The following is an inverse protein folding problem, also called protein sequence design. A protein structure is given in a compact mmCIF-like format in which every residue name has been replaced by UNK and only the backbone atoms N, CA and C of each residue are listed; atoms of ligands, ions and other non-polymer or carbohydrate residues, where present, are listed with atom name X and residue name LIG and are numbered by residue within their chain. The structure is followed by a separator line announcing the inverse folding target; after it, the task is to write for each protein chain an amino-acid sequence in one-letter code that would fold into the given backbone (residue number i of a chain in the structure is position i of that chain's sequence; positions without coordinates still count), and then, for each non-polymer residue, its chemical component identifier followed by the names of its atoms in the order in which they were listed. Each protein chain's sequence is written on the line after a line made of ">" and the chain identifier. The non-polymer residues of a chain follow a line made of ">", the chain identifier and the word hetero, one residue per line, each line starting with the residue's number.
data_IF_994717762889
#
_entry.id   IF_994717762889
#
_cell.length_a   1.000
_cell.length_b   1.000
_cell.length_c   1.000
_cell.angle_alpha   90.00
_cell.angle_beta   90.00
_cell.angle_gamma   90.00
#
_symmetry.space_group_name_H-M   'P 1'
#
loop_
_entity.id
_entity.type
_entity.pdbx_description
1 polymer ?
#
# COMPACT_ATOMS: atom_id res chain seq x y z
N UNK A 1 6.54 22.13 33.20
CA UNK A 1 6.86 21.45 31.80
C UNK A 1 6.90 19.83 31.94
N UNK A 2 5.58 19.79 30.74
CA UNK A 2 5.83 18.22 30.32
C UNK A 2 7.25 17.38 29.93
N UNK A 3 7.43 15.83 30.46
CA UNK A 3 8.40 15.58 30.08
C UNK A 3 8.05 15.00 28.37
N UNK A 4 8.76 14.90 27.26
CA UNK A 4 8.61 14.49 25.73
C UNK A 4 8.40 12.34 26.58
N UNK A 5 7.31 12.46 26.23
CA UNK A 5 6.46 11.61 26.15
C UNK A 5 6.94 10.52 25.18
N UNK A 6 7.11 10.56 24.07
CA UNK A 6 8.16 9.49 23.08
C UNK A 6 8.47 10.89 22.06
N UNK A 7 9.43 10.33 21.01
CA UNK A 7 9.78 11.00 19.95
C UNK A 7 10.02 10.43 18.29
N UNK A 8 9.52 10.61 17.87
CA UNK A 8 9.64 9.90 16.16
C UNK A 8 11.42 9.61 15.93
N UNK A 9 11.29 8.50 15.72
CA UNK A 9 12.94 8.46 14.63
C UNK A 9 12.41 7.84 13.33
N UNK A 10 11.38 7.32 13.00
CA UNK A 10 11.24 7.32 11.19
C UNK A 10 10.18 6.73 11.01
N UNK A 11 9.66 6.92 9.65
CA UNK A 11 8.19 7.00 9.04
C UNK A 11 8.68 6.11 8.30
N UNK A 12 7.76 5.18 8.36
CA UNK A 12 8.00 4.01 7.04
C UNK A 12 6.50 3.87 6.56
N UNK A 13 6.45 4.07 5.05
CA UNK A 13 5.33 3.90 4.08
C UNK A 13 5.73 2.59 3.22
N UNK A 14 4.25 1.70 3.07
CA UNK A 14 4.17 0.44 2.44
C UNK A 14 3.15 0.40 1.36
N UNK A 15 3.50 1.37 0.56
CA UNK A 15 2.41 1.80 -0.59
C UNK A 15 1.62 0.45 -1.10
N UNK A 16 2.15 -0.92 -1.48
CA UNK A 16 2.35 -1.54 -2.02
C UNK A 16 1.92 -3.09 -1.05
N UNK A 17 0.76 -3.63 -0.43
CA UNK A 17 0.88 -4.42 0.98
C UNK A 17 1.81 -5.61 0.25
N UNK A 18 2.35 -6.16 1.36
CA UNK A 18 3.65 -7.36 1.20
C UNK A 18 4.64 -6.69 0.51
N UNK A 19 4.78 -5.58 -0.19
CA UNK A 19 6.46 -4.94 -0.84
C UNK A 19 7.39 -4.35 0.19
N UNK A 20 8.37 -4.48 0.09
CA UNK A 20 9.43 -3.72 0.73
C UNK A 20 8.61 -1.43 0.94
N UNK A 21 8.79 -0.96 1.94
CA UNK A 21 8.65 0.03 2.51
C UNK A 21 10.01 0.95 2.18
N UNK A 22 8.49 2.53 1.70
CA UNK A 22 9.86 3.38 1.43
C UNK A 22 9.91 4.11 2.93
N UNK A 23 10.98 4.85 3.48
CA UNK A 23 11.57 5.77 5.04
C UNK A 23 11.50 7.07 4.17
N UNK A 24 10.46 8.09 5.27
CA UNK A 24 10.38 9.55 4.62
C UNK A 24 10.66 10.23 6.33
N UNK A 25 10.72 11.40 5.76
CA UNK A 25 11.08 12.51 7.22
C UNK A 25 9.82 12.74 7.18
N UNK A 26 8.60 12.70 6.44
CA UNK A 26 7.18 13.16 7.35
C UNK A 26 6.03 12.26 6.12
N UNK A 27 5.12 12.75 6.75
CA UNK A 27 3.92 11.65 6.16
C UNK A 27 2.47 12.49 6.32
N UNK A 28 2.05 12.76 5.30
CA UNK A 28 0.67 13.51 5.94
C UNK A 28 -0.43 12.29 6.55
N UNK A 29 -1.37 12.49 7.71
CA UNK A 29 -2.48 11.59 8.22
C UNK A 29 -3.32 12.20 7.63
N UNK A 30 -4.35 11.27 7.26
CA UNK A 30 -5.52 11.09 6.59
C UNK A 30 -6.78 10.03 7.94
N UNK A 31 -7.58 10.10 7.66
CA UNK A 31 -8.61 9.34 7.90
C UNK A 31 -8.26 7.72 8.09
N UNK A 32 -7.41 7.23 6.85
CA UNK A 32 -7.02 6.00 6.19
C UNK A 32 -5.38 5.75 6.70
N UNK A 33 -4.95 6.80 7.29
CA UNK A 33 -3.48 6.15 7.74
C UNK A 33 -2.84 7.06 7.34
N UNK A 34 -1.39 7.13 7.24
CA UNK A 34 -0.67 8.04 6.40
C UNK A 34 -1.21 7.98 4.99
N UNK A 35 -0.90 9.00 4.38
CA UNK A 35 -1.10 9.00 2.91
C UNK A 35 0.00 7.84 2.22
N UNK A 36 -0.56 7.36 1.02
CA UNK A 36 0.01 6.07 0.25
C UNK A 36 0.15 5.10 1.13
N UNK A 37 -0.21 4.61 2.04
CA UNK A 37 0.09 3.42 2.61
C UNK A 37 -1.03 2.39 2.84
N UNK A 38 -0.72 1.09 2.27
CA UNK A 38 -1.07 -0.08 1.55
C UNK A 38 -2.58 0.27 1.00
N UNK A 39 -2.60 1.31 -0.12
CA UNK A 39 -3.55 1.95 -1.01
C UNK A 39 -3.33 0.82 -2.34
N UNK A 40 -2.25 0.08 -2.69
CA UNK A 40 -2.17 -0.47 -3.51
C UNK A 40 -2.17 -2.55 -2.80
N UNK A 41 -2.24 -3.23 -3.65
CA UNK A 41 -2.36 -4.91 -3.49
C UNK A 41 -2.03 -5.41 -4.69
N UNK A 42 -1.54 -6.64 -5.14
CA UNK A 42 -1.01 -7.21 -5.90
C UNK A 42 -1.85 -8.89 -5.31
N UNK A 43 -3.34 -9.06 -6.42
CA UNK A 43 -3.95 -9.95 -6.51
C UNK A 43 -3.74 -11.15 -7.55
N UNK A 44 -4.50 -12.28 -7.69
CA UNK A 44 -4.38 -13.49 -8.42
C UNK A 44 -5.07 -13.43 -9.18
N UNK A 45 -5.57 -14.35 -10.24
CA UNK A 45 -6.33 -14.52 -11.07
C UNK A 45 -7.90 -14.95 -10.63
N UNK A 46 -7.99 -15.54 -9.52
CA UNK A 46 -9.36 -15.07 -8.62
C UNK A 46 -9.49 -13.89 -7.34
N UNK A 47 -8.46 -12.86 -7.88
CA UNK A 47 -8.95 -11.92 -7.16
C UNK A 47 -8.57 -11.45 -5.58
N UNK A 48 -7.68 -12.92 -5.05
CA UNK A 48 -7.54 -13.08 -3.98
C UNK A 48 -5.73 -12.95 -3.74
N UNK A 49 -5.59 -11.94 -2.53
CA UNK A 49 -4.30 -10.73 -2.13
C UNK A 49 -3.40 -12.17 -2.13
N UNK A 50 -2.54 -11.34 -3.06
CA UNK A 50 -1.01 -12.49 -3.28
C UNK A 50 -0.21 -12.15 -1.68
N UNK A 51 0.06 -12.33 -0.48
CA UNK A 51 0.69 -11.84 0.50
C UNK A 51 2.46 -12.45 0.95
N UNK A 52 3.36 -12.01 1.08
CA UNK A 52 4.98 -11.73 1.55
C UNK A 52 5.01 -13.48 2.27
N UNK A 53 3.71 -14.16 3.01
CA UNK A 53 3.55 -15.17 3.55
C UNK A 53 3.82 -16.40 2.52
N UNK A 54 3.54 -15.88 1.68
CA UNK A 54 2.87 -16.58 0.47
C UNK A 54 4.03 -17.09 -0.55
N UNK A 55 4.26 -15.59 -1.10
CA UNK A 55 5.29 -14.59 -2.19
C UNK A 55 6.31 -14.26 -1.40
N UNK A 56 7.25 -14.80 -0.40
CA UNK A 56 8.42 -14.13 -0.33
C UNK A 56 9.38 -12.90 -1.10
N UNK A 57 9.22 -13.36 -2.27
CA UNK A 57 9.51 -12.20 -3.16
C UNK A 57 9.19 -11.20 -3.44
N UNK A 58 7.92 -10.89 -3.29
CA UNK A 58 7.44 -9.36 -2.61
C UNK A 58 8.47 -8.42 -1.89
N UNK A 59 9.23 -9.71 -1.06
CA UNK A 59 9.98 -8.32 -0.22
C UNK A 59 11.22 -7.71 -0.88
N UNK A 60 11.15 -8.28 -2.22
CA UNK A 60 12.57 -8.04 -3.07
C UNK A 60 11.71 -6.39 -3.73
N UNK A 61 10.09 -6.51 -4.15
CA UNK A 61 10.16 -5.42 -4.40
C UNK A 61 9.92 -4.06 -4.09
N UNK A 62 10.87 -3.48 -4.63
CA UNK A 62 11.24 -1.86 -4.55
C UNK A 62 10.54 -1.09 -4.84
N UNK A 63 9.77 0.36 -4.44
CA UNK A 63 8.99 0.72 -4.35
C UNK A 63 9.56 2.23 -4.43
N UNK A 64 9.21 3.02 -5.11
CA UNK A 64 9.37 5.08 -5.16
C UNK A 64 8.39 5.41 -5.48
N UNK A 65 7.97 6.70 -4.74
CA UNK A 65 6.67 7.97 -4.58
C UNK A 65 8.04 9.15 -5.12
N UNK A 66 7.64 10.38 -5.70
CA UNK A 66 7.81 11.16 -5.75
C UNK A 66 7.86 11.76 -3.92
N UNK A 67 9.14 12.81 -4.13
CA UNK A 67 9.19 13.32 -2.59
C UNK A 67 8.40 14.21 -2.45
N UNK A 68 7.93 15.12 -2.95
CA UNK A 68 6.79 16.07 -2.71
C UNK A 68 5.58 15.66 -2.59
N UNK A 69 5.22 14.24 -2.62
CA UNK A 69 4.11 13.01 -2.33
C UNK A 69 4.09 12.76 -0.92
N UNK A 70 4.75 13.54 -0.15
CA UNK A 70 4.41 12.79 1.31
C UNK A 70 5.04 14.27 1.91
N UNK A 71 3.90 15.72 1.03
CA UNK A 71 3.61 17.29 1.89
C UNK A 71 2.64 17.15 1.26
N UNK A 72 2.36 17.99 2.55
CA UNK A 72 0.37 18.10 2.36
C UNK A 72 -0.06 18.83 1.57
N UNK A 73 -1.51 18.84 1.04
CA UNK A 73 -2.06 19.62 -0.03
C UNK A 73 -1.32 18.96 -1.22
N UNK A 74 -0.59 18.76 -1.56
CA UNK A 74 -0.30 17.64 -3.08
C UNK A 74 -1.27 17.19 -3.78
N UNK A 75 -0.50 17.37 -4.94
CA UNK A 75 -1.69 16.26 -6.07
C UNK A 75 -1.01 15.61 -7.00
N UNK A 76 -1.35 14.42 -7.53
CA UNK A 76 -0.46 14.19 -8.46
C UNK A 76 -0.82 14.36 -10.08
N UNK A 77 0.08 14.87 -10.84
CA UNK A 77 -0.35 15.03 -11.84
C UNK A 77 -0.31 13.42 -12.76
N UNK A 78 -0.27 14.38 -13.93
CA UNK A 78 -0.21 13.92 -15.40
C UNK A 78 1.52 12.59 -15.64
N UNK A 79 2.48 13.50 -14.91
CA UNK A 79 4.12 12.83 -14.75
C UNK A 79 4.06 12.51 -13.29
N UNK A 80 2.83 12.27 -12.75
CA UNK A 80 3.64 12.12 -11.29
C UNK A 80 3.14 9.94 -11.15
N UNK A 81 4.17 9.14 -10.59
CA UNK A 81 3.93 7.91 -11.09
C UNK A 81 4.82 7.14 -9.29
N UNK A 82 3.85 5.97 -9.39
CA UNK A 82 4.90 4.77 -8.53
C UNK A 82 5.68 4.10 -9.53
N UNK A 83 6.65 4.12 -8.84
CA UNK A 83 8.20 3.52 -9.70
C UNK A 83 8.25 2.41 -9.09
N UNK A 84 7.97 1.16 -9.48
CA UNK A 84 8.46 -0.42 -9.08
C UNK A 84 9.43 -0.91 -9.57
N UNK A 85 10.54 -1.94 -8.64
CA UNK A 85 11.43 -2.52 -9.18
C UNK A 85 11.98 -3.63 -8.73
N UNK A 86 12.49 -4.41 -9.49
CA UNK A 86 12.55 -5.90 -8.81
C UNK A 86 13.87 -6.25 -9.31
N UNK A 87 14.68 -7.52 -8.73
CA UNK A 87 15.88 -7.94 -9.47
C UNK A 87 15.73 -9.17 -10.79
N UNK A 88 16.14 -8.64 -11.90
CA UNK A 88 15.81 -9.26 -13.20
C UNK A 88 14.67 -8.74 -14.15
N UNK A 89 14.34 -7.49 -13.55
CA UNK A 89 13.13 -6.58 -13.74
C UNK A 89 13.17 -5.60 -14.39
N UNK A 90 12.30 -5.31 -15.41
CA UNK A 90 12.68 -3.55 -15.87
C UNK A 90 12.16 -2.66 -14.87
N UNK A 91 12.29 -1.33 -15.12
CA UNK A 91 11.28 -0.22 -14.53
C UNK A 91 9.71 -0.18 -15.03
N UNK A 92 8.95 -0.51 -13.62
CA UNK A 92 7.25 0.04 -13.93
C UNK A 92 7.19 0.97 -13.62
N UNK A 93 6.45 1.93 -14.15
CA UNK A 93 5.75 3.07 -13.78
C UNK A 93 4.20 3.19 -14.37
N UNK A 94 3.47 3.08 -12.74
CA UNK A 94 2.30 3.24 -12.68
C UNK A 94 1.74 4.07 -12.20
N UNK A 95 0.82 4.94 -13.22
CA UNK A 95 0.36 6.55 -12.84
C UNK A 95 -0.42 6.89 -11.41
N UNK A 96 0.31 7.79 -11.02
CA UNK A 96 -0.31 8.39 -9.54
C UNK A 96 -2.09 8.81 -9.91
N UNK A 97 -2.32 9.42 -11.08
CA UNK A 97 -3.44 9.45 -11.53
C UNK A 97 -4.89 8.35 -11.15
N UNK A 98 -5.79 8.63 -11.23
CA UNK A 98 -6.65 7.75 -10.78
C UNK A 98 -6.79 6.98 -11.75
N UNK A 99 -6.81 5.14 -11.68
CA UNK A 99 -7.12 4.71 -13.24
C UNK A 99 -8.70 4.15 -13.33
N UNK A 100 -8.92 4.12 -14.65
CA UNK A 100 -10.21 3.80 -15.18
C UNK A 100 -10.85 2.55 -14.99
N UNK A 101 -10.13 1.41 -14.96
CA UNK A 101 -10.42 -0.17 -15.06
C UNK A 101 -10.85 -0.47 -13.68
N UNK A 102 -12.35 -0.72 -13.51
CA UNK A 102 -12.31 -1.77 -11.83
C UNK A 102 -12.13 -3.67 -12.23
N UNK A 103 -11.35 -4.21 -11.32
CA UNK A 103 -11.72 -5.26 -10.84
C UNK A 103 -12.50 -6.06 -9.75
N UNK A 104 -13.45 -6.52 -10.16
CA UNK A 104 -14.45 -7.20 -8.77
C UNK A 104 -14.00 -7.69 -8.56
N UNK A 105 -14.82 -8.38 -7.15
CA UNK A 105 -14.03 -9.52 -6.57
C UNK A 105 -12.84 -10.10 -5.60
N UNK A 106 -12.01 -8.55 -5.76
CA UNK A 106 -11.14 -8.45 -4.91
C UNK A 106 -11.30 -8.56 -3.40
N UNK A 107 -9.80 -9.23 -3.10
CA UNK A 107 -10.34 -9.82 -1.55
C UNK A 107 -8.89 -10.09 -0.52
N UNK A 108 -8.82 -10.04 0.80
CA UNK A 108 -8.10 -9.64 1.70
C UNK A 108 -8.69 -9.92 3.28
N UNK A 109 -8.35 -11.46 3.48
CA UNK A 109 -8.77 -12.24 5.03
C UNK A 109 -10.78 -11.72 4.65
N UNK A 110 -11.32 -11.56 5.50
CA UNK A 110 -12.71 -11.91 5.83
C UNK A 110 -13.29 -10.50 4.40
N UNK A 111 -12.47 -9.41 3.97
CA UNK A 111 -12.99 -8.24 3.23
C UNK A 111 -12.66 -8.78 1.53
N UNK A 112 -14.04 -8.59 1.12
CA UNK A 112 -14.41 -8.70 -0.27
C UNK A 112 -14.95 -7.32 -0.44
N UNK A 113 -14.47 -6.67 -2.40
CA UNK A 113 -15.60 -5.53 -2.77
C UNK A 113 -14.33 -5.40 -3.94
N UNK A 114 -14.95 -4.08 -4.23
CA UNK A 114 -14.19 -3.37 -6.12
C UNK A 114 -12.94 -3.32 -5.37
N UNK A 115 -11.66 -3.18 -6.13
CA UNK A 115 -10.80 -2.11 -7.03
C UNK A 115 -10.36 -1.61 -8.06
N UNK A 116 -9.88 -0.63 -8.08
CA UNK A 116 -9.06 -0.37 -9.78
C UNK A 116 -8.10 -0.98 -10.50
N UNK A 117 -7.94 -1.28 -11.31
CA UNK A 117 -6.90 -1.97 -11.76
C UNK A 117 -6.01 -1.27 -12.52
N UNK A 118 -4.75 -1.71 -12.48
CA UNK A 118 -3.46 -0.65 -12.69
C UNK A 118 -2.96 -1.04 -14.31
N UNK A 119 -3.99 -2.00 -15.10
CA UNK A 119 -3.51 -2.26 -15.90
C UNK A 119 -3.02 -3.61 -16.60
N UNK A 120 -2.92 -3.39 -17.83
CA UNK A 120 -2.12 -4.85 -18.30
C UNK A 120 -0.79 -4.85 -18.04
N UNK A 121 -0.19 -3.54 -18.69
CA UNK A 121 1.46 -3.39 -18.09
C UNK A 121 1.95 -4.16 -16.58
N UNK A 122 1.44 -3.14 -15.70
CA UNK A 122 1.54 -3.68 -14.61
C UNK A 122 1.03 -5.14 -13.67
N UNK A 123 -0.08 -5.30 -14.57
CA UNK A 123 -0.33 -7.43 -14.80
C UNK A 123 0.98 -8.04 -15.19
N UNK A 124 1.41 -8.16 -16.22
CA UNK A 124 2.44 -8.41 -17.49
C UNK A 124 3.80 -8.10 -16.06
N UNK A 125 3.81 -7.45 -15.41
CA UNK A 125 5.22 -7.11 -14.70
C UNK A 125 4.86 -8.20 -13.44
N UNK A 126 4.09 -7.90 -12.90
CA UNK A 126 3.77 -8.57 -11.42
C UNK A 126 3.58 -10.26 -11.79
N UNK A 127 3.23 -10.84 -13.03
CA UNK A 127 3.30 -12.13 -13.66
C UNK A 127 4.50 -12.71 -13.55
N UNK A 128 5.33 -11.90 -14.66
CA UNK A 128 6.32 -12.44 -15.13
C UNK A 128 7.68 -12.46 -13.82
N UNK A 129 7.29 -11.38 -12.86
CA UNK A 129 8.27 -11.12 -11.53
C UNK A 129 8.06 -12.56 -10.59
N UNK A 130 6.86 -12.92 -10.35
CA UNK A 130 6.06 -14.26 -9.55
C UNK A 130 6.04 -15.19 -10.08
N UNK A 131 6.47 -15.57 -11.62
CA UNK A 131 6.24 -16.36 -12.73
C UNK A 131 4.25 -16.98 -12.67
N UNK A 132 3.89 -16.14 -12.33
CA UNK A 132 1.93 -16.74 -11.75
C UNK A 132 1.08 -15.49 -12.43
N UNK A 133 0.05 -15.97 -13.23
CA UNK A 133 -1.22 -14.66 -13.36
C UNK A 133 -1.58 -13.98 -11.93
N UNK A 134 -1.33 -12.77 -12.35
CA UNK A 134 -1.28 -11.50 -11.34
C UNK A 134 -1.33 -10.20 -11.97
N UNK A 135 -2.61 -9.16 -10.76
CA UNK A 135 -2.69 -8.21 -11.09
C UNK A 135 -2.37 -7.22 -9.72
N UNK A 136 -1.92 -5.96 -10.37
CA UNK A 136 -1.64 -5.08 -9.39
C UNK A 136 -2.89 -4.26 -9.37
N UNK A 137 -4.05 -3.87 -8.02
CA UNK A 137 -4.90 -2.98 -7.92
C UNK A 137 -4.47 -2.04 -7.05
N UNK A 138 -5.34 -1.03 -6.94
CA UNK A 138 -5.32 0.19 -5.81
C UNK A 138 -6.58 0.05 -5.72
N UNK A 139 -6.94 0.37 -3.91
CA UNK A 139 -7.93 0.15 -3.08
C UNK A 139 -9.56 1.70 -4.17
N UNK A 140 -10.60 0.86 -3.96
CA UNK A 140 -11.18 1.69 -4.48
C UNK A 140 -12.06 3.00 -3.31
N UNK A 141 -11.53 3.85 -3.19
CA UNK A 141 -12.10 4.68 -1.95
C UNK A 141 -13.50 5.64 -2.90
N UNK A 142 -14.26 5.51 -4.04
CA UNK A 142 -15.32 5.49 -4.25
C UNK A 142 -16.92 4.74 -4.10
N UNK A 143 -16.56 3.10 -3.86
CA UNK A 143 -17.45 3.09 -3.45
C UNK A 143 -17.43 1.89 -2.22
N UNK A 144 -15.88 1.66 -1.60
CA UNK A 144 -15.49 0.64 -1.20
C UNK A 144 -15.22 2.13 0.53
N UNK A 145 -15.84 1.20 1.69
CA UNK A 145 -15.25 1.61 2.94
C UNK A 145 -14.69 0.41 3.30
N UNK A 146 -13.49 0.38 4.42
CA UNK A 146 -13.28 -0.78 4.97
C UNK A 146 -13.20 0.18 6.52
N UNK A 147 -14.15 0.10 7.32
CA UNK A 147 -13.89 0.57 8.64
C UNK A 147 -13.01 -0.07 9.62
N UNK A 148 -12.35 0.63 10.72
CA UNK A 148 -11.17 0.06 11.85
C UNK A 148 -13.02 -0.65 12.88
N UNK A 149 -12.15 -1.55 13.36
CA UNK A 149 -12.93 -2.01 14.61
C UNK A 149 -13.31 -0.20 15.86
N UNK A 150 -14.72 0.11 15.77
CA UNK A 150 -14.96 1.37 16.32
C UNK A 150 -14.15 1.23 18.31
N UNK A 151 -14.20 0.10 18.88
CA UNK A 151 -13.37 -0.09 20.01
C UNK A 151 -12.11 0.37 20.04
N UNK A 152 -11.38 0.62 19.18
CA UNK A 152 -10.27 1.00 18.76
C UNK A 152 -9.89 2.46 18.75
N UNK A 153 -10.52 2.02 17.19
CA UNK A 153 -10.40 3.77 16.50
C UNK A 153 -11.79 4.20 16.12
N UNK A 154 -12.05 4.90 16.84
CA UNK A 154 -13.39 5.88 16.11
C UNK A 154 -13.39 6.40 14.90
N UNK A 155 -14.25 6.10 13.86
CA UNK A 155 -14.32 7.76 12.61
C UNK A 155 -13.41 6.99 11.27
N UNK A 156 -11.97 6.00 12.20
CA UNK A 156 -11.16 5.66 11.34
C UNK A 156 -11.29 4.37 10.16
N UNK A 157 -11.22 4.44 8.53
CA UNK A 157 -10.64 3.43 7.76
C UNK A 157 -9.70 2.43 7.65
N UNK A 158 -9.61 1.84 6.68
CA UNK A 158 -8.41 1.38 6.17
C UNK A 158 -8.29 1.19 4.45
N UNK A 159 -7.11 1.13 3.70
CA UNK A 159 -7.17 0.04 3.09
C UNK A 159 -7.15 -0.89 2.51
N UNK A 160 -5.82 -1.47 2.09
CA UNK A 160 -5.76 -2.97 2.12
C UNK A 160 -4.92 -3.08 3.30
N UNK A 161 -4.48 -1.93 4.19
CA UNK A 161 -4.34 -2.87 5.85
C UNK A 161 -4.67 -3.67 6.66
N UNK A 162 -4.03 -4.49 7.21
CA UNK A 162 -4.78 -5.39 8.36
C UNK A 162 -5.90 -5.10 9.08
N UNK A 163 -5.39 -4.21 10.03
CA UNK A 163 -6.66 -4.35 10.87
C UNK A 163 -6.06 -2.42 11.71
N UNK A 164 -5.37 -1.85 11.28
CA UNK A 164 -5.01 -0.44 11.59
C UNK A 164 -4.49 0.35 10.79
N UNK A 165 -5.12 1.68 11.00
CA UNK A 165 -4.10 2.93 9.57
C UNK A 165 -2.74 3.14 9.95
N UNK A 166 -2.49 3.00 10.69
CA UNK A 166 -0.78 2.65 11.12
C UNK A 166 -0.46 2.53 12.48
N UNK A 167 0.97 1.75 12.61
CA UNK A 167 1.54 1.19 13.66
C UNK A 167 2.68 1.73 14.09
N UNK A 168 2.57 1.76 15.79
CA UNK A 168 4.19 2.44 16.24
C UNK A 168 4.94 0.83 16.57
N UNK A 169 6.23 0.92 16.79
CA UNK A 169 6.92 0.24 17.26
C UNK A 169 8.27 0.80 18.09
N UNK A 170 8.29 0.69 19.24
CA UNK A 170 9.38 1.24 20.18
C UNK A 170 10.65 0.79 19.62
N UNK A 171 12.04 0.94 19.51
CA UNK A 171 13.25 0.82 19.50
C UNK A 171 13.80 -0.25 20.57
N UNK A 172 13.04 -0.45 21.74
CA UNK A 172 13.22 -1.44 22.58
C UNK A 172 12.90 -2.72 22.27
N UNK A 173 11.43 -2.46 21.44
CA UNK A 173 11.15 -4.17 21.30
C UNK A 173 11.65 -4.50 20.00
N UNK A 174 12.09 -5.71 19.95
CA UNK A 174 12.43 -6.60 18.82
C UNK A 174 11.64 -7.92 18.55
N UNK A 175 10.28 -7.53 18.21
CA UNK A 175 9.71 -8.11 18.05
C UNK A 175 8.81 -7.70 16.71
N UNK A 176 8.49 -8.19 15.35
CA UNK A 176 8.04 -7.76 14.29
C UNK A 176 6.53 -8.52 13.94
N UNK A 177 5.36 -8.00 13.61
CA UNK A 177 4.79 -8.57 12.98
C UNK A 177 4.11 -7.81 12.22
N UNK A 178 4.07 -7.96 10.69
CA UNK A 178 3.45 -7.04 9.53
C UNK A 178 2.82 -8.12 9.45
#
# INVERSE_FOLDING_TARGET
>A
MGSEAAKVKSIFIYPIKSCRGISVSEAPLSSTGFRWDRQWLVVNSKGRAITQRVEPKLALVQVELPSEAFSEGWQPTKSSYLVIRAPGMDELKVPLTKPREISDGVSVWEWSGSAFDEGTEASKWFSNFLAKPSRLVRFNEVTETRPVNREYAHGYKVMFSDQFPFLLISQVSKVIYC
#
